data_IF_820147606354
#
_entry.id   IF_820147606354
#
_cell.length_a   1.000
_cell.length_b   1.000
_cell.length_c   1.000
_cell.angle_alpha   90.00
_cell.angle_beta   90.00
_cell.angle_gamma   90.00
#
_symmetry.space_group_name_H-M   'P 1'
#
loop_
_entity.id
_entity.type
_entity.pdbx_description
1 polymer ?
#
# COMPACT_ATOMS: atom_id res chain seq x y z
N UNK A 1 0.16 5.18 14.13
CA UNK A 1 -1.42 5.05 12.96
C UNK A 1 -0.86 6.08 11.88
N UNK A 2 -0.35 6.19 10.95
CA UNK A 2 0.19 7.43 9.92
C UNK A 2 -1.09 7.63 8.86
N UNK A 3 -1.93 8.18 9.16
CA UNK A 3 -2.65 8.80 7.81
C UNK A 3 -1.95 9.02 6.63
N UNK A 4 -2.80 8.32 5.79
CA UNK A 4 -1.47 8.03 4.57
C UNK A 4 -2.79 8.79 3.16
N UNK A 5 -3.54 9.85 3.02
CA UNK A 5 -3.83 10.18 1.97
C UNK A 5 -3.38 9.93 0.70
N UNK A 6 -4.06 9.41 -0.48
CA UNK A 6 -2.81 9.23 -1.98
C UNK A 6 -1.90 10.33 -2.14
N UNK A 7 -2.79 11.64 -2.15
CA UNK A 7 -1.98 13.06 -2.36
C UNK A 7 -0.47 13.06 -1.81
N UNK A 8 -0.77 13.01 -0.28
CA UNK A 8 0.58 13.15 0.73
C UNK A 8 1.22 11.78 0.46
N UNK A 9 1.19 11.14 -0.14
CA UNK A 9 1.79 9.71 -0.31
C UNK A 9 2.63 10.04 -1.82
N UNK A 10 1.94 10.24 -2.68
CA UNK A 10 1.90 11.21 -4.32
C UNK A 10 3.23 11.79 -4.25
N UNK A 11 2.76 13.27 -3.09
CA UNK A 11 3.70 14.02 -3.02
C UNK A 11 5.57 13.25 -2.47
N UNK A 12 5.36 12.55 -1.44
CA UNK A 12 6.39 12.19 -1.14
C UNK A 12 7.15 11.35 -2.01
N UNK A 13 6.57 10.76 -2.70
CA UNK A 13 7.15 9.62 -4.03
C UNK A 13 7.76 10.41 -4.99
N UNK A 14 7.07 11.95 -5.59
CA UNK A 14 7.45 12.68 -6.35
C UNK A 14 6.96 11.91 -7.56
N UNK A 15 5.76 11.29 -7.62
CA UNK A 15 4.97 11.06 -8.19
C UNK A 15 3.40 11.46 -8.54
N UNK A 16 2.72 11.00 -10.04
CA UNK A 16 1.27 11.52 -9.94
C UNK A 16 0.65 10.42 -9.03
N UNK A 17 -0.51 11.31 -9.32
CA UNK A 17 -1.66 10.01 -8.01
C UNK A 17 -1.86 8.70 -8.92
N UNK A 18 -2.03 8.85 -10.25
CA UNK A 18 -2.34 7.89 -11.27
C UNK A 18 -1.20 6.69 -10.84
N UNK A 19 -0.32 6.89 -11.03
CA UNK A 19 0.82 6.19 -10.61
C UNK A 19 1.22 5.16 -9.17
N UNK A 20 0.68 6.43 -8.29
CA UNK A 20 0.84 5.85 -6.70
C UNK A 20 -0.37 4.55 -7.07
N UNK A 21 -1.82 5.12 -7.51
CA UNK A 21 -3.01 4.11 -7.38
C UNK A 21 -2.62 2.66 -8.61
N UNK A 22 -1.49 3.07 -9.48
CA UNK A 22 -0.93 1.86 -10.36
C UNK A 22 -0.72 1.09 -9.58
N UNK A 23 0.58 1.61 -8.81
CA UNK A 23 1.56 1.11 -8.10
C UNK A 23 1.13 -0.24 -6.86
N UNK A 24 -0.36 0.75 -5.95
CA UNK A 24 -1.08 0.77 -5.14
C UNK A 24 -1.65 -1.15 -5.41
N UNK A 25 -1.83 -1.08 -6.41
CA UNK A 25 -3.04 -2.40 -7.41
C UNK A 25 -1.55 -3.26 -7.71
N UNK A 26 -0.75 -3.45 -7.81
CA UNK A 26 0.36 -4.28 -8.35
C UNK A 26 0.70 -4.62 -7.03
N UNK A 27 0.83 -4.04 -6.14
CA UNK A 27 1.43 -4.18 -4.83
C UNK A 27 0.43 -5.17 -4.33
N UNK A 28 -1.31 -5.42 -4.51
CA UNK A 28 -2.06 -5.41 -3.79
C UNK A 28 -2.45 -7.20 -4.29
N UNK A 29 -2.23 -6.73 -5.91
CA UNK A 29 -2.33 -8.15 -6.23
C UNK A 29 -1.24 -9.14 -6.03
N UNK A 30 0.12 -8.50 -5.98
CA UNK A 30 1.11 -9.50 -5.90
C UNK A 30 1.06 -10.18 -4.54
N UNK A 31 0.29 -9.83 -3.72
CA UNK A 31 0.24 -9.79 -2.10
C UNK A 31 0.94 -9.10 -1.06
N UNK A 32 1.88 -8.54 -1.52
CA UNK A 32 2.63 -7.62 -0.88
C UNK A 32 2.26 -6.74 0.30
N UNK A 33 0.98 -5.51 0.26
CA UNK A 33 0.23 -4.73 0.89
C UNK A 33 -1.11 -5.75 0.93
N UNK A 34 -2.00 -5.20 1.99
CA UNK A 34 -3.74 -4.93 2.54
C UNK A 34 -3.95 -3.92 2.70
N UNK A 35 -4.69 -3.44 1.86
CA UNK A 35 -5.37 -1.84 1.79
C UNK A 35 -7.10 -2.38 2.83
N UNK A 36 -6.98 -1.49 3.86
CA UNK A 36 -8.35 -1.61 4.48
C UNK A 36 -9.29 -0.19 4.11
N UNK A 37 -10.55 -0.30 3.28
CA UNK A 37 -11.00 1.02 3.43
C UNK A 37 -12.18 1.14 4.83
N UNK A 38 -11.90 2.32 5.13
CA UNK A 38 -12.12 2.88 6.82
C UNK A 38 -13.44 3.20 7.13
N UNK A 39 -14.09 4.14 5.75
CA UNK A 39 -15.42 4.31 5.70
C UNK A 39 -15.59 5.39 4.73
N UNK A 40 -16.21 6.33 4.44
CA UNK A 40 -16.60 7.44 3.91
C UNK A 40 -15.92 8.96 4.01
N UNK A 41 -14.84 9.59 3.31
CA UNK A 41 -14.36 10.40 4.45
C UNK A 41 -12.89 10.01 4.71
N UNK A 42 -12.94 8.70 5.13
CA UNK A 42 -11.33 8.36 5.80
C UNK A 42 -10.93 7.71 4.82
N UNK A 43 -9.18 8.02 4.64
CA UNK A 43 -8.38 7.14 4.08
C UNK A 43 -8.25 5.65 4.41
N UNK A 44 -7.89 5.08 3.21
CA UNK A 44 -7.35 3.69 3.17
C UNK A 44 -6.18 3.14 4.12
N UNK A 45 -6.13 2.43 5.01
CA UNK A 45 -5.20 1.65 6.01
C UNK A 45 -4.50 1.19 5.30
N UNK A 46 -3.12 0.82 4.72
CA UNK A 46 -2.36 0.18 4.04
C UNK A 46 -1.77 -0.54 5.00
N UNK A 47 -0.90 -2.02 4.88
CA UNK A 47 -0.50 -2.28 5.63
C UNK A 47 0.42 -3.48 4.38
N UNK A 48 1.89 -2.94 4.93
CA UNK A 48 2.86 -3.54 4.46
C UNK A 48 3.10 -5.19 4.96
N UNK A 49 2.62 -6.46 4.43
CA UNK A 49 2.64 -7.56 4.39
C UNK A 49 4.48 -7.94 4.35
N UNK A 50 5.14 -8.32 5.50
CA UNK A 50 6.47 -8.73 5.33
C UNK A 50 6.30 -10.45 5.38
N UNK A 51 6.85 -10.88 4.24
CA UNK A 51 7.41 -11.65 3.14
C UNK A 51 7.82 -12.83 4.76
N UNK A 52 7.30 -14.09 4.74
CA UNK A 52 7.77 -14.74 5.83
C UNK A 52 9.26 -14.85 5.44
N UNK A 53 10.29 -15.74 5.91
CA UNK A 53 11.43 -16.14 5.26
C UNK A 53 10.89 -17.86 5.27
N UNK A 54 11.27 -17.52 3.68
CA UNK A 54 11.12 -19.06 3.51
C UNK A 54 12.15 -19.69 4.28
N UNK A 55 11.46 -20.40 5.08
CA UNK A 55 12.18 -22.18 5.81
C UNK A 55 13.08 -22.79 4.36
N UNK A 56 14.10 -22.36 3.71
CA UNK A 56 15.12 -23.06 3.17
C UNK A 56 15.54 -24.09 3.85
N UNK A 57 14.87 -25.21 4.34
CA UNK A 57 14.86 -26.60 4.77
C UNK A 57 14.96 -27.50 3.80
N UNK A 58 15.83 -27.29 2.86
CA UNK A 58 16.47 -28.16 1.85
C UNK A 58 17.85 -28.43 2.26
#
# INVERSE_FOLDING_TARGET
LFHFPIVELAAALARSTMTVKRSLNELEDAGLILRVRQGFGEPNKIYVLIPKKEDRRL
#
